data_IF_387477969699
#
_entry.id   IF_387477969699
#
_cell.length_a   1.000
_cell.length_b   1.000
_cell.length_c   1.000
_cell.angle_alpha   90.00
_cell.angle_beta   90.00
_cell.angle_gamma   90.00
#
_symmetry.space_group_name_H-M   'P 1'
#
loop_
_entity.id
_entity.type
_entity.pdbx_description
1 polymer ?
#
# COMPACT_ATOMS: atom_id res chain seq x y z
N UNK A 1 7.23 2.50 -6.42
CA UNK A 1 5.92 1.11 -6.27
C UNK A 1 4.58 0.91 -6.89
N UNK A 2 4.17 2.11 -8.09
CA UNK A 2 3.19 2.46 -8.16
C UNK A 2 2.50 0.66 -9.80
N UNK A 3 2.90 -0.07 -9.83
CA UNK A 3 3.36 -1.15 -9.83
C UNK A 3 3.22 -2.85 -9.56
N UNK A 4 2.96 -2.31 -8.29
CA UNK A 4 3.00 -3.89 -7.33
C UNK A 4 3.84 -4.59 -7.36
N UNK A 5 5.26 -3.91 -7.37
CA UNK A 5 6.28 -4.86 -7.08
C UNK A 5 6.60 -5.19 -5.81
N UNK A 6 5.97 -5.29 -4.65
CA UNK A 6 6.04 -5.69 -3.78
C UNK A 6 4.69 -5.92 -3.02
N UNK A 7 4.81 -7.64 -2.88
CA UNK A 7 3.79 -7.93 -2.20
C UNK A 7 3.46 -7.66 -0.67
N UNK A 8 4.32 -6.94 0.03
CA UNK A 8 3.85 -6.89 1.54
C UNK A 8 4.57 -5.26 2.28
N UNK A 9 3.73 -4.92 3.08
CA UNK A 9 4.07 -3.63 3.61
C UNK A 9 5.32 -3.69 4.65
N UNK A 10 6.06 -4.90 4.50
CA UNK A 10 7.15 -5.24 5.28
C UNK A 10 8.09 -5.19 4.28
N UNK A 11 8.36 -4.97 2.88
CA UNK A 11 8.90 -5.18 1.87
C UNK A 11 9.29 -3.61 1.83
N UNK A 12 8.28 -2.91 1.68
CA UNK A 12 8.05 -1.34 1.63
C UNK A 12 9.04 -0.85 2.75
N UNK A 13 8.60 -1.35 3.97
CA UNK A 13 9.26 -0.57 4.74
C UNK A 13 11.03 -1.15 5.02
N UNK A 14 11.30 -2.17 4.74
CA UNK A 14 12.75 -2.36 4.39
C UNK A 14 13.26 -1.75 3.29
N UNK A 15 12.98 -1.87 1.69
CA UNK A 15 13.35 -1.46 1.10
C UNK A 15 13.67 0.34 1.25
N UNK A 16 13.15 1.11 1.66
CA UNK A 16 13.57 2.32 2.51
C UNK A 16 14.35 2.79 3.53
N UNK A 17 14.20 1.61 4.20
CA UNK A 17 15.18 1.29 5.61
C UNK A 17 16.50 1.32 5.03
N UNK A 18 16.78 0.91 3.77
CA UNK A 18 17.94 0.79 3.28
C UNK A 18 18.18 1.67 2.23
N UNK A 19 17.51 2.69 1.98
CA UNK A 19 18.11 3.62 1.15
C UNK A 19 17.14 3.68 -0.34
N UNK A 20 16.64 2.77 -0.62
CA UNK A 20 16.00 2.39 -1.72
C UNK A 20 16.66 2.07 -2.83
N UNK A 21 16.26 2.76 -4.30
CA UNK A 21 17.37 1.95 -5.50
C UNK A 21 17.92 3.39 -5.64
N UNK A 22 19.28 3.76 -5.96
CA UNK A 22 20.11 5.11 -6.38
C UNK A 22 19.88 5.29 -7.87
N UNK A 23 19.46 6.79 -8.05
CA UNK A 23 19.52 6.62 -9.41
C UNK A 23 19.20 8.68 -9.30
N UNK A 24 20.18 9.44 -10.42
CA UNK A 24 20.29 10.37 -10.45
C UNK A 24 19.18 11.79 -9.64
N UNK A 25 18.02 11.40 -10.01
CA UNK A 25 17.66 12.35 -9.81
C UNK A 25 16.97 12.00 -7.71
N UNK A 26 17.44 11.20 -7.63
CA UNK A 26 17.12 10.86 -6.09
C UNK A 26 17.31 11.89 -5.57
N UNK A 27 16.04 12.31 -4.59
CA UNK A 27 16.29 13.75 -2.97
C UNK A 27 17.17 12.63 -2.23
N UNK A 28 18.01 13.50 -1.86
CA UNK A 28 18.99 12.86 -0.75
C UNK A 28 18.72 13.08 0.69
N UNK A 29 17.40 12.80 0.91
CA UNK A 29 16.69 12.36 1.92
C UNK A 29 16.37 10.88 2.30
N UNK A 30 16.76 10.26 1.20
CA UNK A 30 16.50 9.12 0.66
C UNK A 30 17.54 8.15 1.09
N UNK A 31 17.65 8.09 2.27
CA UNK A 31 18.51 7.58 2.54
C UNK A 31 18.95 5.61 3.40
N UNK A 32 20.01 5.14 3.99
CA UNK A 32 19.73 3.99 4.92
C UNK A 32 19.16 5.07 6.54
N UNK A 33 18.25 4.61 6.94
CA UNK A 33 17.70 4.90 8.08
C UNK A 33 18.37 4.29 9.47
N UNK A 34 18.67 3.32 9.34
CA UNK A 34 19.18 2.31 10.39
C UNK A 34 18.31 1.16 11.14
N UNK A 35 17.22 1.62 10.91
CA UNK A 35 15.65 1.35 12.24
C UNK A 35 16.55 -0.64 12.41
N UNK A 36 16.01 -0.40 13.81
CA UNK A 36 16.11 -2.05 14.08
C UNK A 36 14.88 -2.86 13.32
N UNK A 37 14.76 -4.17 13.41
CA UNK A 37 13.83 -5.26 13.30
C UNK A 37 12.59 -4.72 14.03
N UNK A 38 12.29 -4.36 15.37
CA UNK A 38 11.54 -3.92 16.03
C UNK A 38 10.65 -2.80 15.86
N UNK A 39 11.32 -1.60 15.34
CA UNK A 39 11.01 -0.22 15.01
C UNK A 39 10.52 -0.44 13.40
N UNK A 40 10.85 -1.31 12.62
CA UNK A 40 10.13 -1.34 11.50
C UNK A 40 8.87 -2.14 11.50
N UNK A 41 8.76 -2.93 12.16
CA UNK A 41 7.97 -4.14 13.10
C UNK A 41 6.46 -2.79 13.22
N UNK A 42 7.02 -1.84 14.56
CA UNK A 42 6.36 -1.12 15.20
C UNK A 42 5.72 -0.31 13.99
N UNK A 43 6.59 0.12 12.83
CA UNK A 43 6.30 1.34 11.91
C UNK A 43 5.12 0.59 11.49
N UNK A 44 5.32 -0.87 11.27
CA UNK A 44 4.30 -1.73 10.31
C UNK A 44 2.95 -1.90 10.62
N UNK A 45 3.28 -1.75 12.50
CA UNK A 45 1.19 -2.35 13.29
C UNK A 45 0.94 -0.30 13.16
N UNK A 46 1.64 0.36 13.54
CA UNK A 46 1.32 1.85 12.99
C UNK A 46 0.44 2.03 11.79
N UNK A 47 0.92 1.53 10.92
CA UNK A 47 0.63 1.90 9.08
C UNK A 47 -0.97 1.21 9.66
N UNK A 48 -0.98 0.08 9.59
CA UNK A 48 -2.03 -1.01 9.32
C UNK A 48 -3.12 -0.41 10.34
N UNK A 49 -2.68 0.70 11.57
CA UNK A 49 -3.92 0.99 12.27
C UNK A 49 -4.64 2.68 11.84
N UNK A 50 -4.20 2.88 10.03
CA UNK A 50 -4.59 3.64 9.17
C UNK A 50 -5.66 2.77 8.32
N UNK A 51 -5.61 1.56 8.24
CA UNK A 51 -7.11 0.82 8.06
C UNK A 51 -8.35 1.28 8.40
N UNK A 52 -9.34 1.95 7.30
CA UNK A 52 -10.49 2.17 7.68
C UNK A 52 -11.25 1.10 8.04
N UNK A 53 -12.23 1.27 9.48
CA UNK A 53 -13.23 0.38 9.56
C UNK A 53 -14.44 0.05 8.58
N UNK A 54 -14.65 1.07 7.58
CA UNK A 54 -15.32 0.42 6.32
C UNK A 54 -14.70 -0.13 5.36
N UNK A 55 -13.40 -0.32 5.20
CA UNK A 55 -13.19 -1.08 4.21
C UNK A 55 -13.59 -2.64 3.95
N UNK A 56 -14.31 -3.13 4.93
CA UNK A 56 -15.17 -4.33 4.95
C UNK A 56 -17.08 -4.41 4.04
N UNK A 57 -17.09 -3.22 4.47
CA UNK A 57 -18.45 -2.57 3.88
C UNK A 57 -18.08 -2.26 2.50
N UNK A 58 -17.10 -1.51 1.82
CA UNK A 58 -16.99 -1.01 0.93
C UNK A 58 -16.55 -2.25 -0.41
N UNK A 59 -15.76 -3.00 0.30
CA UNK A 59 -15.44 -4.36 -0.39
C UNK A 59 -17.01 -5.09 -0.91
N UNK A 60 -17.36 -5.36 0.10
CA UNK A 60 -18.94 -6.22 -0.29
C UNK A 60 -19.43 -5.16 -1.14
N UNK A 61 -19.84 -4.17 -1.13
CA UNK A 61 -20.51 -2.82 -1.69
C UNK A 61 -19.87 -3.34 -3.24
N UNK A 62 -18.40 -3.49 -3.42
CA UNK A 62 -17.88 -3.51 -4.90
C UNK A 62 -18.44 -4.93 -5.08
N UNK A 63 -18.86 -6.10 -4.75
CA UNK A 63 -19.36 -7.41 -5.29
C UNK A 63 -20.23 -7.42 -5.69
N UNK A 64 -21.43 -6.56 -4.93
CA UNK A 64 -22.67 -6.73 -5.03
C UNK A 64 -23.12 -5.81 -6.58
N UNK A 65 -22.11 -4.80 -6.61
CA UNK A 65 -22.42 -3.95 -7.62
C UNK A 65 -22.55 -4.88 -9.46
N UNK A 66 -23.46 -4.95 -10.03
CA UNK A 66 -23.74 -4.99 -11.19
C UNK A 66 -22.12 -4.53 -12.12
N UNK A 67 -21.94 -5.72 -12.74
CA UNK A 67 -20.87 -5.47 -13.70
C UNK A 67 -21.23 -5.66 -15.37
N UNK A 68 -21.37 -4.18 -15.94
CA UNK A 68 -21.70 -4.48 -17.09
C UNK A 68 -22.85 -3.32 -17.80
N UNK A 69 -23.49 -2.69 -19.15
CA UNK A 69 -23.85 -1.65 -19.48
C UNK A 69 -25.69 -2.39 -18.60
N UNK A 70 -25.62 -1.40 -17.87
CA UNK A 70 -27.20 -2.10 -17.00
C UNK A 70 -27.91 -0.46 -18.03
N UNK A 71 -28.09 -0.28 -18.92
CA UNK A 71 -28.84 0.59 -19.75
C UNK A 71 -29.62 -0.02 -20.91
N UNK A 72 -29.24 -1.66 -21.14
CA UNK A 72 -29.87 -2.27 -22.23
C UNK A 72 -31.34 -2.76 -21.96
N UNK A 73 -31.61 -2.75 -20.64
CA UNK A 73 -33.03 -3.22 -20.01
C UNK A 73 -34.40 -2.34 -20.24
N UNK A 74 -34.79 -2.03 -21.19
CA UNK A 74 -35.83 -1.04 -21.34
C UNK A 74 -36.38 -1.56 -23.10
N UNK A 75 -37.33 -2.51 -23.25
CA UNK A 75 -38.43 -2.38 -24.58
C UNK A 75 -39.66 -2.45 -24.01
#
# INVERSE_FOLDING_TARGET
MHNGTFASLESVVRFYNAGGVPHDGQSALIRPLGLSADEQAALVAFMRTLTGSNVGELVADAFAAPIGDTSSTSR
#
